data_IF_203147628714
#
_entry.id   IF_203147628714
#
_cell.length_a   1.000
_cell.length_b   1.000
_cell.length_c   1.000
_cell.angle_alpha   90.00
_cell.angle_beta   90.00
_cell.angle_gamma   90.00
#
_symmetry.space_group_name_H-M   'P 1'
#
loop_
_entity.id
_entity.type
_entity.pdbx_description
1 polymer ?
#
# COMPACT_ATOMS: atom_id res chain seq x y z
N UNK A 1 -15.45 26.96 -1.71
CA UNK A 1 -17.03 26.27 -1.89
C UNK A 1 -17.43 25.70 -2.88
N UNK A 2 -16.61 24.81 -3.80
CA UNK A 2 -17.16 23.72 -3.97
C UNK A 2 -17.06 23.15 -5.55
N UNK A 3 -16.73 22.10 -6.10
CA UNK A 3 -16.53 20.96 -5.79
C UNK A 3 -15.71 20.17 -6.74
N UNK A 4 -14.54 19.17 -6.50
CA UNK A 4 -13.93 17.98 -7.40
C UNK A 4 -15.21 17.64 -7.86
N UNK A 5 -15.21 17.77 -9.12
CA UNK A 5 -15.86 16.93 -9.97
C UNK A 5 -15.35 16.84 -11.43
N UNK A 6 -15.03 15.84 -12.31
CA UNK A 6 -14.00 15.77 -13.39
C UNK A 6 -14.14 13.98 -13.27
N UNK A 7 -15.15 13.45 -12.88
CA UNK A 7 -15.39 12.29 -13.04
C UNK A 7 -15.59 11.94 -15.19
N UNK A 8 -15.22 11.23 -15.54
CA UNK A 8 -15.33 10.27 -16.71
C UNK A 8 -17.09 10.79 -16.95
N UNK A 9 -17.09 11.43 -18.45
CA UNK A 9 -17.80 11.08 -19.49
C UNK A 9 -17.80 11.20 -20.75
N UNK A 10 -18.03 10.08 -21.23
CA UNK A 10 -18.14 9.74 -23.21
C UNK A 10 -17.06 8.99 -23.48
N UNK A 11 -17.67 7.46 -24.15
CA UNK A 11 -16.64 7.28 -25.07
C UNK A 11 -16.09 7.80 -26.20
N UNK A 12 -14.65 6.93 -26.12
CA UNK A 12 -14.35 6.75 -27.52
C UNK A 12 -13.29 6.18 -26.71
N UNK A 13 -12.79 4.91 -26.64
CA UNK A 13 -11.98 3.78 -26.69
C UNK A 13 -10.45 4.27 -27.47
N UNK A 14 -9.66 4.55 -26.90
CA UNK A 14 -8.43 5.22 -27.39
C UNK A 14 -7.36 5.26 -26.59
N UNK A 15 -6.47 4.73 -25.97
CA UNK A 15 -6.08 4.92 -24.30
C UNK A 15 -5.10 4.72 -24.85
N UNK A 16 -4.41 4.97 -26.40
CA UNK A 16 -2.67 5.27 -27.10
C UNK A 16 -3.17 6.03 -28.52
N UNK A 17 -2.93 7.70 -27.68
CA UNK A 17 -3.09 8.28 -28.55
C UNK A 17 -2.35 9.62 -27.60
N UNK A 18 -0.68 9.10 -27.88
CA UNK A 18 0.12 10.26 -27.11
C UNK A 18 -0.05 11.44 -27.80
N UNK A 19 -0.27 12.30 -26.15
CA UNK A 19 -0.06 13.17 -25.61
C UNK A 19 0.81 12.92 -24.10
N UNK A 20 2.56 13.04 -24.52
CA UNK A 20 3.09 13.15 -23.08
C UNK A 20 2.86 13.76 -22.51
N UNK A 21 2.02 13.30 -21.31
CA UNK A 21 1.88 14.42 -19.94
C UNK A 21 3.41 14.54 -19.51
N UNK A 22 4.03 15.62 -20.26
CA UNK A 22 4.87 16.39 -19.53
C UNK A 22 4.75 16.89 -18.19
N UNK A 23 4.99 16.17 -17.24
CA UNK A 23 4.93 16.71 -15.65
C UNK A 23 5.49 18.39 -15.74
N UNK A 24 4.53 19.35 -15.60
CA UNK A 24 5.05 21.07 -15.89
C UNK A 24 6.37 21.09 -14.57
N UNK A 25 7.53 21.46 -14.24
CA UNK A 25 8.32 21.24 -13.11
C UNK A 25 8.06 22.93 -12.80
N UNK A 26 7.10 23.31 -12.69
CA UNK A 26 7.19 24.93 -12.40
C UNK A 26 7.82 24.87 -10.57
N UNK A 27 8.94 25.45 -10.41
CA UNK A 27 9.45 26.16 -9.37
C UNK A 27 9.73 25.97 -7.82
N UNK A 28 8.80 25.22 -7.21
CA UNK A 28 8.58 25.11 -5.98
C UNK A 28 8.59 23.53 -5.33
N UNK A 29 9.73 22.80 -5.54
CA UNK A 29 9.76 21.39 -4.91
C UNK A 29 10.61 21.09 -4.05
N UNK A 30 9.74 20.34 -3.10
CA UNK A 30 10.31 20.44 -1.60
C UNK A 30 11.68 19.61 -1.98
N UNK A 31 12.55 19.50 -1.33
CA UNK A 31 14.04 18.96 -1.04
C UNK A 31 13.45 16.94 -0.56
N UNK A 32 12.80 16.71 -0.36
CA UNK A 32 11.70 15.61 -0.43
C UNK A 32 10.22 14.73 -1.36
N UNK A 33 10.96 15.48 -2.44
CA UNK A 33 9.73 14.86 -3.34
C UNK A 33 10.71 13.83 -4.01
N UNK A 34 9.99 12.82 -4.40
CA UNK A 34 10.34 11.02 -4.81
C UNK A 34 10.27 11.13 -6.09
N UNK A 35 11.17 12.34 -6.49
CA UNK A 35 11.43 11.57 -8.16
C UNK A 35 11.43 10.47 -8.71
N UNK A 36 12.77 9.56 -8.02
CA UNK A 36 12.95 8.05 -8.32
C UNK A 36 12.01 7.10 -7.90
N UNK A 37 10.72 7.37 -6.64
CA UNK A 37 9.97 6.34 -6.68
C UNK A 37 9.43 6.65 -8.01
N UNK A 38 8.57 7.54 -8.60
CA UNK A 38 7.56 8.08 -8.96
C UNK A 38 8.05 7.84 -10.40
N UNK A 39 9.35 7.83 -10.92
CA UNK A 39 9.80 7.57 -11.64
C UNK A 39 9.71 5.46 -11.94
N UNK A 40 9.68 4.93 -11.65
CA UNK A 40 9.98 2.84 -11.13
C UNK A 40 8.61 3.00 -10.86
N UNK A 41 7.58 3.69 -10.50
CA UNK A 41 6.32 3.58 -10.42
C UNK A 41 5.67 3.66 -12.01
N UNK A 42 5.81 4.61 -12.38
CA UNK A 42 5.70 4.77 -13.98
C UNK A 42 5.90 3.66 -14.73
N UNK A 43 7.10 3.18 -14.92
CA UNK A 43 7.96 2.42 -14.95
C UNK A 43 6.93 1.29 -15.00
N UNK A 44 6.86 0.72 -13.83
CA UNK A 44 6.22 -0.60 -13.42
C UNK A 44 4.33 -0.53 -14.40
N UNK A 45 3.65 0.65 -13.87
CA UNK A 45 2.59 0.89 -14.67
C UNK A 45 2.24 0.85 -15.63
N UNK A 46 3.56 1.23 -16.68
CA UNK A 46 3.49 0.74 -17.76
C UNK A 46 3.80 -0.32 -18.82
N UNK A 47 4.37 -1.36 -17.42
CA UNK A 47 4.91 -2.65 -18.02
C UNK A 47 3.71 -3.39 -17.40
N UNK A 48 2.90 -3.33 -16.43
CA UNK A 48 2.21 -4.56 -15.89
C UNK A 48 1.20 -4.79 -16.65
N UNK A 49 1.06 -5.85 -16.81
CA UNK A 49 -0.72 -6.52 -17.64
C UNK A 49 -1.51 -6.43 -16.58
N UNK A 50 -2.28 -5.41 -16.79
CA UNK A 50 -3.25 -5.35 -15.46
C UNK A 50 -4.67 -6.27 -15.76
N UNK A 51 -4.90 -6.54 -16.84
CA UNK A 51 -5.84 -7.84 -16.96
C UNK A 51 -5.39 -8.96 -16.39
N UNK A 52 -4.16 -9.55 -16.27
CA UNK A 52 -3.94 -10.44 -15.63
C UNK A 52 -4.34 -10.64 -14.34
N UNK A 53 -5.11 -11.79 -13.63
CA UNK A 53 -5.61 -12.22 -12.69
C UNK A 53 -4.61 -13.04 -11.84
N UNK A 54 -4.04 -11.88 -10.86
CA UNK A 54 -2.94 -12.51 -9.89
C UNK A 54 -4.07 -12.75 -8.59
N UNK A 55 -4.92 -12.69 -8.93
CA UNK A 55 -5.98 -13.28 -7.50
C UNK A 55 -5.80 -14.79 -7.41
N UNK A 56 -5.32 -15.36 -8.53
CA UNK A 56 -5.47 -16.98 -8.32
C UNK A 56 -3.91 -17.76 -8.38
N UNK A 57 -3.33 -16.82 -7.83
CA UNK A 57 -1.79 -17.17 -7.57
C UNK A 57 -2.20 -17.42 -5.65
N UNK A 58 -0.88 -18.99 -5.27
CA UNK A 58 -1.18 -18.78 -4.09
C UNK A 58 -0.33 -17.75 -3.39
N UNK A 59 -0.74 -17.38 -2.56
CA UNK A 59 -0.29 -16.24 -1.48
C UNK A 59 1.33 -16.51 -1.63
N UNK A 60 1.84 -17.60 -1.34
CA UNK A 60 3.54 -18.29 -1.33
C UNK A 60 4.12 -18.13 -2.62
N UNK A 61 3.88 -18.06 -3.73
CA UNK A 61 3.99 -18.16 -4.95
C UNK A 61 4.18 -16.28 -5.63
N UNK A 62 3.44 -15.49 -4.92
CA UNK A 62 2.88 -14.18 -5.35
C UNK A 62 3.81 -13.25 -5.15
N UNK A 63 4.29 -13.42 -3.78
CA UNK A 63 5.82 -12.74 -3.63
C UNK A 63 6.73 -12.92 -5.06
N UNK A 64 6.67 -14.02 -5.05
CA UNK A 64 7.89 -14.87 -6.18
C UNK A 64 7.40 -13.92 -7.79
N UNK A 65 6.15 -14.14 -7.73
CA UNK A 65 5.54 -13.29 -9.14
C UNK A 65 5.53 -11.72 -9.69
N UNK A 66 5.48 -11.16 -8.28
CA UNK A 66 5.93 -9.36 -8.26
C UNK A 66 7.15 -9.42 -8.58
N UNK A 67 7.88 -10.04 -7.97
CA UNK A 67 9.62 -10.33 -7.44
C UNK A 67 10.45 -10.73 -9.30
N UNK A 68 9.85 -11.27 -10.03
CA UNK A 68 10.18 -11.80 -11.16
C UNK A 68 9.64 -10.56 -12.10
N UNK A 69 8.90 -9.63 -11.83
CA UNK A 69 8.88 -8.11 -12.59
C UNK A 69 10.17 -7.30 -12.89
N UNK A 70 10.05 -7.23 -14.72
CA UNK A 70 11.72 -6.50 -14.64
C UNK A 70 11.57 -5.04 -13.96
N UNK A 71 10.50 -4.75 -13.57
CA UNK A 71 10.58 -2.92 -12.74
C UNK A 71 10.94 -3.72 -11.27
N UNK A 72 10.42 -4.25 -10.91
CA UNK A 72 10.56 -4.50 -9.14
C UNK A 72 11.33 -5.51 -8.78
N UNK A 73 12.32 -6.21 -9.56
CA UNK A 73 13.00 -7.36 -9.45
C UNK A 73 14.36 -6.63 -9.22
N UNK A 74 14.60 -4.80 -9.81
CA UNK A 74 15.92 -4.26 -9.80
C UNK A 74 15.48 -3.93 -8.21
N UNK A 75 14.52 -3.19 -7.95
CA UNK A 75 14.33 -2.18 -7.04
C UNK A 75 13.16 -3.00 -5.88
N UNK A 76 13.85 -3.48 -4.84
CA UNK A 76 13.63 -3.77 -3.44
C UNK A 76 12.39 -2.77 -2.97
N UNK A 77 13.10 -1.76 -2.60
CA UNK A 77 11.58 -0.57 -1.97
C UNK A 77 10.60 -0.32 -3.09
N UNK A 78 10.52 -0.56 -4.10
CA UNK A 78 9.03 -0.41 -5.07
C UNK A 78 8.44 -1.82 -4.98
N UNK A 79 8.72 -2.96 -5.11
CA UNK A 79 8.42 -4.00 -4.90
C UNK A 79 7.63 -4.03 -3.24
N UNK A 80 8.71 -3.82 -2.27
CA UNK A 80 7.87 -3.93 -0.80
C UNK A 80 6.95 -3.16 -0.93
N UNK A 81 7.02 -1.73 -1.28
CA UNK A 81 5.90 -0.49 -1.01
C UNK A 81 4.30 -1.42 -1.99
N UNK A 82 4.93 -1.86 -2.74
CA UNK A 82 3.35 -2.65 -3.52
C UNK A 82 2.84 -3.82 -2.85
N UNK A 83 3.76 -4.79 -2.58
CA UNK A 83 3.22 -5.80 -1.80
C UNK A 83 2.45 -5.44 -0.68
N UNK A 84 2.67 -4.71 0.04
CA UNK A 84 2.49 -3.83 1.29
C UNK A 84 1.62 -3.10 1.50
N UNK A 85 1.58 -2.15 0.60
CA UNK A 85 0.31 -1.09 0.55
C UNK A 85 -0.93 -1.05 -0.61
N UNK A 86 -0.27 -1.87 -1.92
CA UNK A 86 -1.37 -1.92 -3.14
C UNK A 86 -2.43 -2.98 -3.10
N UNK A 87 -1.34 -4.16 -3.09
CA UNK A 87 -1.84 -5.68 -3.45
C UNK A 87 -3.07 -6.23 -2.32
N UNK A 88 -2.70 -5.94 -1.05
CA UNK A 88 -4.02 -6.02 0.04
C UNK A 88 -4.69 -5.60 -0.52
N UNK A 89 -5.03 -3.87 -0.64
CA UNK A 89 -6.29 -3.43 -0.76
C UNK A 89 -6.76 -4.21 -2.24
N UNK A 90 -6.65 -4.38 -3.13
CA UNK A 90 -6.85 -4.93 -4.45
C UNK A 90 -7.49 -6.62 -3.78
N UNK A 91 -6.79 -7.44 -2.96
CA UNK A 91 -7.44 -8.37 -2.78
C UNK A 91 -8.78 -7.89 -1.71
N UNK A 92 -8.86 -6.76 -0.85
CA UNK A 92 -9.42 -6.59 0.02
C UNK A 92 -10.89 -6.15 -0.73
N UNK A 93 -10.18 -5.36 -2.15
CA UNK A 93 -11.75 -5.17 -3.38
C UNK A 93 -12.20 -5.97 -3.67
N UNK A 94 -11.50 -7.04 -3.96
CA UNK A 94 -12.13 -8.31 -4.84
C UNK A 94 -12.97 -8.96 -3.71
N UNK A 95 -12.80 -9.21 -2.52
CA UNK A 95 -13.09 -9.67 -1.55
C UNK A 95 -14.56 -8.72 -0.98
N UNK A 96 -14.32 -7.49 -1.56
CA UNK A 96 -15.79 -6.91 -1.13
C UNK A 96 -16.76 -7.29 -2.66
N UNK A 97 -15.99 -7.18 -3.77
CA UNK A 97 -17.18 -7.01 -4.86
C UNK A 97 -17.72 -8.49 -5.53
N UNK A 98 -17.10 -9.69 -4.77
CA UNK A 98 -17.68 -10.87 -4.53
C UNK A 98 -18.13 -11.36 -3.43
N UNK A 99 -18.42 -10.38 -2.45
CA UNK A 99 -18.55 -11.10 -1.05
C UNK A 99 -18.14 -12.39 -0.45
N UNK A 100 -16.50 -12.43 -1.00
CA UNK A 100 -16.19 -13.47 -0.19
C UNK A 100 -14.64 -13.30 0.44
N UNK A 101 -14.93 -14.05 1.98
CA UNK A 101 -14.08 -13.55 2.61
C UNK A 101 -12.51 -14.72 2.25
N UNK A 102 -12.73 -15.12 1.48
CA UNK A 102 -10.94 -15.46 1.26
C UNK A 102 -10.34 -14.88 0.96
N UNK A 103 -10.45 -14.11 0.12
CA UNK A 103 -9.66 -13.03 -0.50
C UNK A 103 -8.69 -12.13 0.57
N UNK A 104 -9.59 -11.60 1.99
CA UNK A 104 -9.27 -11.01 2.87
C UNK A 104 -8.16 -11.66 3.51
N UNK A 105 -8.56 -13.07 4.18
CA UNK A 105 -7.30 -14.14 4.43
C UNK A 105 -5.88 -14.22 3.49
N UNK A 106 -6.26 -14.11 2.18
CA UNK A 106 -4.97 -14.18 1.46
C UNK A 106 -4.09 -13.09 1.78
N UNK A 107 -4.65 -11.75 1.68
CA UNK A 107 -4.28 -10.55 2.08
C UNK A 107 -3.99 -10.62 3.52
N UNK A 108 -4.14 -11.27 4.46
CA UNK A 108 -3.38 -11.31 5.68
C UNK A 108 -2.29 -12.07 5.79
N UNK A 109 -2.55 -13.11 4.92
CA UNK A 109 -0.97 -14.12 4.96
C UNK A 109 -0.43 -13.46 4.21
N UNK A 110 -0.61 -12.81 3.07
CA UNK A 110 0.17 -12.19 2.12
C UNK A 110 1.09 -11.20 3.07
N UNK A 111 0.56 -10.66 3.99
CA UNK A 111 1.01 -9.33 5.08
C UNK A 111 1.50 -10.00 5.95
N UNK A 112 1.06 -10.96 6.79
CA UNK A 112 2.28 -11.95 7.46
C UNK A 112 3.86 -12.60 6.88
N UNK A 113 3.68 -13.15 5.26
CA UNK A 113 4.75 -13.72 4.52
C UNK A 113 5.61 -12.43 4.63
N UNK A 114 5.35 -11.43 4.86
CA UNK A 114 6.66 -10.07 4.25
C UNK A 114 7.32 -9.31 5.93
N UNK A 115 8.58 -9.10 4.96
CA UNK A 115 9.15 -8.80 5.97
C UNK A 115 8.11 -6.90 6.87
N UNK A 116 9.17 -6.61 7.77
CA UNK A 116 8.27 -5.64 8.63
C UNK A 116 8.23 -4.24 8.45
N UNK A 117 7.68 -3.23 7.44
CA UNK A 117 7.93 -2.20 7.24
C UNK A 117 8.82 -1.22 8.49
N UNK A 118 9.69 -0.37 7.93
CA UNK A 118 10.52 0.44 8.50
C UNK A 118 10.30 1.63 8.27
N UNK A 119 9.36 2.25 10.07
CA UNK A 119 8.87 3.85 9.92
C UNK A 119 9.14 4.09 10.81
N UNK A 120 9.00 5.94 11.17
CA UNK A 120 9.31 6.60 12.56
C UNK A 120 8.29 5.46 13.66
N UNK A 121 7.07 5.41 13.09
CA UNK A 121 6.13 5.01 14.05
C UNK A 121 6.34 3.25 14.72
N UNK A 122 6.82 2.38 13.68
CA UNK A 122 7.84 1.21 13.96
C UNK A 122 8.61 1.51 14.83
N UNK A 123 9.75 2.32 14.74
CA UNK A 123 10.87 2.59 15.63
C UNK A 123 10.48 2.87 16.91
N UNK A 124 9.63 4.14 17.11
CA UNK A 124 8.61 4.31 18.32
C UNK A 124 8.37 3.14 19.11
N UNK A 125 7.59 2.31 18.53
CA UNK A 125 7.09 0.82 19.14
C UNK A 125 8.09 -0.09 19.63
N UNK A 126 9.30 0.07 18.72
CA UNK A 126 10.37 -1.05 19.23
C UNK A 126 11.24 0.03 19.93
N UNK A 127 11.50 0.63 20.35
CA UNK A 127 11.78 1.64 21.45
C UNK A 127 11.35 1.46 22.75
N UNK A 128 9.89 0.83 23.06
CA UNK A 128 9.43 1.08 24.16
C UNK A 128 9.59 -0.73 24.50
N UNK A 129 9.95 -1.75 23.61
CA UNK A 129 10.00 -3.13 23.24
C UNK A 129 8.78 -3.79 22.64
N UNK A 130 7.92 -3.06 21.38
CA UNK A 130 6.85 -3.84 21.48
C UNK A 130 7.59 -4.04 19.49
N UNK A 131 7.87 -5.02 19.09
CA UNK A 131 8.87 -4.80 17.75
C UNK A 131 7.94 -6.16 17.13
N UNK A 132 7.63 -5.17 15.94
CA UNK A 132 6.55 -5.85 14.72
C UNK A 132 7.39 -7.15 14.56
N UNK A 133 6.52 -8.19 14.07
CA UNK A 133 7.56 -9.30 13.58
C UNK A 133 7.41 -9.66 12.11
N UNK A 134 6.02 -8.98 11.41
CA UNK A 134 5.87 -8.86 9.85
C UNK A 134 5.49 -7.54 9.21
N UNK A 135 5.22 -7.85 8.13
CA UNK A 135 4.47 -6.73 7.57
C UNK A 135 2.97 -6.27 8.41
N UNK A 136 2.18 -7.28 8.26
CA UNK A 136 0.97 -7.50 9.59
C UNK A 136 0.86 -6.61 10.56
N UNK A 137 2.17 -6.94 11.24
CA UNK A 137 1.88 -6.32 12.80
C UNK A 137 2.79 -4.56 12.23
N UNK A 138 3.10 -4.76 12.00
CA UNK A 138 3.91 -2.99 11.20
C UNK A 138 2.82 -2.39 10.78
N UNK A 139 1.72 -2.79 10.01
CA UNK A 139 0.31 -1.81 9.31
C UNK A 139 -0.83 -1.88 10.82
N UNK A 140 -0.51 -3.04 11.54
CA UNK A 140 -1.46 -2.76 12.84
C UNK A 140 -0.58 -1.46 13.31
N UNK A 141 0.17 -1.75 14.04
CA UNK A 141 1.51 -0.70 15.04
C UNK A 141 1.07 0.61 14.06
N UNK A 142 1.09 1.05 12.77
CA UNK A 142 0.95 2.42 12.45
C UNK A 142 -0.20 2.42 12.30
N UNK A 143 -1.72 1.18 12.02
CA UNK A 143 -2.90 2.42 12.07
C UNK A 143 -3.66 2.47 13.59
N UNK A 144 -3.12 1.86 14.30
CA UNK A 144 -3.37 2.12 16.14
C UNK A 144 -2.81 3.51 16.19
N UNK A 145 -1.56 3.49 15.77
CA UNK A 145 -0.89 5.15 15.96
C UNK A 145 -1.43 6.12 15.85
N UNK A 146 -1.63 6.21 14.65
CA UNK A 146 -2.54 7.07 13.61
C UNK A 146 -3.63 7.46 14.12
N UNK A 147 -4.86 6.45 14.21
CA UNK A 147 -6.20 6.38 14.64
C UNK A 147 -6.52 6.70 16.20
N UNK A 148 -5.52 6.50 17.00
CA UNK A 148 -5.85 6.21 18.13
C UNK A 148 -5.13 7.18 19.35
N UNK A 149 -3.69 6.82 18.49
CA UNK A 149 -2.13 7.55 19.84
C UNK A 149 -2.18 9.14 19.58
N UNK A 150 -1.79 9.40 18.26
CA UNK A 150 -1.93 11.00 17.94
C UNK A 150 -3.03 11.43 17.90
N UNK A 151 -4.32 10.83 18.23
CA UNK A 151 -5.85 11.73 18.26
C UNK A 151 -6.18 11.70 19.48
N UNK A 152 -5.27 11.29 20.49
CA UNK A 152 -5.21 10.88 22.32
C UNK A 152 -6.89 10.19 22.65
N UNK A 153 -7.37 9.01 21.60
CA UNK A 153 -8.49 8.54 22.01
C UNK A 153 -8.01 7.14 22.63
N UNK A 154 -7.02 7.12 23.74
CA UNK A 154 -6.68 6.54 24.67
C UNK A 154 -8.17 5.61 25.59
N UNK A 155 -9.07 5.87 25.31
CA UNK A 155 -10.59 5.79 26.16
C UNK A 155 -10.88 4.95 25.21
N UNK A 156 -10.91 4.50 24.06
CA UNK A 156 -11.15 4.50 23.00
C UNK A 156 -10.73 3.46 22.32
N UNK A 157 -9.28 3.14 22.71
CA UNK A 157 -8.52 2.09 22.48
C UNK A 157 -8.59 0.61 23.01
N UNK A 158 -8.73 -0.38 22.86
CA UNK A 158 -8.37 -1.40 23.67
C UNK A 158 -7.26 -1.49 24.37
N UNK A 159 -6.52 -1.32 23.58
CA UNK A 159 -4.58 -1.11 24.67
C UNK A 159 -4.85 -0.04 25.64
N UNK A 160 -5.35 1.12 25.40
CA UNK A 160 -5.46 2.91 25.85
C UNK A 160 -6.24 2.25 27.33
N UNK A 161 -7.17 1.83 27.27
CA UNK A 161 -8.27 1.27 28.06
C UNK A 161 -7.43 0.03 29.38
N UNK A 162 -6.81 -0.49 28.45
CA UNK A 162 -6.12 -1.50 29.44
C UNK A 162 -4.90 -1.25 30.10
N UNK A 163 -4.09 0.12 29.44
CA UNK A 163 -3.14 0.64 30.18
C UNK A 163 -4.06 1.51 31.02
N UNK A 164 -5.12 2.72 31.71
CA UNK A 164 -5.40 3.27 32.55
C UNK A 164 -6.38 2.70 33.16
N UNK A 165 -6.83 1.52 32.96
CA UNK A 165 -7.70 0.63 34.36
C UNK A 165 -6.87 -0.41 34.84
N UNK A 166 -5.35 0.31 35.14
CA UNK A 166 -4.70 -0.31 36.28
C UNK A 166 -4.15 0.26 37.74
#
# INVERSE_FOLDING_TARGET
MEHYAGFINNKDFNFFESQFYQWRLKGLRPNIFPKKRLQLFSEFISDFDFDFSFYDIPVVDLVDFFSSQKVLSNNKSILQNILINAIPLFFYRKAYLENDVCYINQAIELLKSLPTESNYVTRKWSAIGIVPKNAFDSQAHLEIYKQFCMRKRCLNCSIGIKLLNK
#
